data_IF_351961208760
#
_entry.id   IF_351961208760
#
_cell.length_a   1.000
_cell.length_b   1.000
_cell.length_c   1.000
_cell.angle_alpha   90.00
_cell.angle_beta   90.00
_cell.angle_gamma   90.00
#
_symmetry.space_group_name_H-M   'P 1'
#
loop_
_entity.id
_entity.type
_entity.pdbx_description
1 polymer ?
#
# COMPACT_ATOMS: atom_id res chain seq x y z
N UNK A 1 -29.68 50.67 57.45
CA UNK A 1 -28.84 50.56 56.12
C UNK A 1 -27.46 51.14 55.88
N UNK A 2 -26.83 50.16 55.66
CA UNK A 2 -24.88 50.51 55.68
C UNK A 2 -25.42 49.83 53.82
N UNK A 3 -24.88 50.77 52.94
CA UNK A 3 -24.63 50.42 51.43
C UNK A 3 -23.32 50.39 51.68
N UNK A 4 -22.44 49.46 51.22
CA UNK A 4 -21.53 48.69 50.75
C UNK A 4 -21.29 49.26 49.28
N UNK A 5 -20.21 50.44 49.28
CA UNK A 5 -19.79 51.12 47.78
C UNK A 5 -18.53 49.32 47.62
N UNK A 6 -19.01 48.83 46.33
CA UNK A 6 -17.60 47.65 46.02
C UNK A 6 -17.60 48.03 44.25
N UNK A 7 -16.62 48.81 44.01
CA UNK A 7 -16.36 49.23 42.39
C UNK A 7 -16.02 47.86 41.90
N UNK A 8 -16.03 47.39 40.56
CA UNK A 8 -16.01 46.33 39.59
C UNK A 8 -15.07 46.68 39.78
N UNK A 9 -13.59 45.28 39.11
CA UNK A 9 -12.63 45.70 38.61
C UNK A 9 -12.90 45.23 37.45
N UNK A 10 -11.64 45.95 36.32
CA UNK A 10 -11.59 45.99 34.84
C UNK A 10 -11.38 44.91 33.92
N UNK A 11 -11.95 45.09 33.31
CA UNK A 11 -12.20 43.91 32.15
C UNK A 11 -11.41 43.57 31.36
N UNK A 12 -10.59 42.39 30.91
CA UNK A 12 -9.87 42.80 29.75
C UNK A 12 -10.15 42.27 28.23
N UNK A 13 -9.68 43.08 27.43
CA UNK A 13 -10.56 42.86 25.96
C UNK A 13 -9.62 41.50 25.42
N UNK A 14 -11.02 41.00 24.53
CA UNK A 14 -10.83 40.15 23.91
C UNK A 14 -10.30 40.75 22.31
N UNK A 15 -9.46 39.79 21.78
CA UNK A 15 -9.65 39.29 20.35
C UNK A 15 -9.01 37.89 20.04
N UNK A 16 -9.68 37.41 19.03
CA UNK A 16 -9.32 36.36 18.18
C UNK A 16 -10.07 34.74 18.69
N UNK A 17 -10.83 34.14 18.05
CA UNK A 17 -11.17 33.90 16.59
C UNK A 17 -11.48 31.89 16.32
N UNK A 18 -12.02 32.01 15.47
CA UNK A 18 -12.57 30.65 14.89
C UNK A 18 -13.02 29.98 15.37
N UNK A 19 -14.33 29.56 15.20
CA UNK A 19 -14.77 27.94 14.41
C UNK A 19 -14.92 27.26 15.21
N UNK A 20 -16.45 27.01 15.73
CA UNK A 20 -17.46 25.68 15.14
C UNK A 20 -16.46 24.43 15.41
N UNK A 21 -17.10 23.69 16.20
CA UNK A 21 -16.76 22.50 16.57
C UNK A 21 -18.17 21.89 15.86
N UNK A 22 -18.44 21.61 14.82
CA UNK A 22 -19.35 20.65 14.03
C UNK A 22 -19.46 19.13 15.38
N UNK A 23 -21.07 19.49 15.37
CA UNK A 23 -21.82 18.30 15.35
C UNK A 23 -21.08 17.48 14.46
N UNK A 24 -20.43 16.09 15.19
CA UNK A 24 -20.09 14.69 14.51
C UNK A 24 -21.08 14.02 14.31
N UNK A 25 -21.89 13.65 13.65
CA UNK A 25 -22.76 12.62 13.16
C UNK A 25 -22.13 11.58 13.25
N UNK A 26 -22.14 10.89 14.15
CA UNK A 26 -21.73 9.28 13.91
C UNK A 26 -21.96 8.58 13.25
N UNK A 27 -21.50 8.52 11.71
CA UNK A 27 -21.89 7.86 10.55
C UNK A 27 -21.66 6.27 11.08
N UNK A 28 -22.26 5.21 10.78
CA UNK A 28 -21.53 3.52 11.20
C UNK A 28 -19.93 4.25 10.40
N UNK A 29 -19.21 3.52 11.18
CA UNK A 29 -17.53 3.55 10.77
C UNK A 29 -17.67 2.15 9.89
N UNK A 30 -17.31 2.51 8.44
CA UNK A 30 -17.29 2.10 7.73
C UNK A 30 -15.64 1.05 8.40
N UNK A 31 -16.21 -0.20 8.20
CA UNK A 31 -14.71 -1.18 8.37
C UNK A 31 -12.98 -0.39 8.10
N UNK A 32 -12.32 0.39 8.96
CA UNK A 32 -11.22 0.12 8.39
C UNK A 32 -10.33 0.04 7.17
N UNK A 33 -11.19 0.29 6.16
CA UNK A 33 -10.09 -0.24 4.89
C UNK A 33 -8.72 -0.02 5.70
N UNK A 34 -8.24 -1.53 4.73
CA UNK A 34 -6.68 -1.64 5.14
C UNK A 34 -5.35 -1.10 3.94
N UNK A 35 -4.67 -0.24 5.11
CA UNK A 35 -3.41 0.76 4.37
C UNK A 35 -2.60 -0.02 4.04
N UNK A 36 -2.20 0.14 2.63
CA UNK A 36 -0.99 -0.51 2.76
C UNK A 36 0.17 0.49 3.62
N UNK A 37 0.92 0.05 3.83
CA UNK A 37 2.26 0.71 4.58
C UNK A 37 3.03 0.37 3.68
N UNK A 38 4.55 0.75 4.20
CA UNK A 38 5.74 0.77 3.11
C UNK A 38 6.02 -0.65 3.56
N UNK A 39 6.10 -1.19 4.69
CA UNK A 39 6.50 -2.53 5.60
C UNK A 39 5.73 -3.42 4.84
N UNK A 40 3.92 -3.13 4.88
CA UNK A 40 3.43 -4.25 4.33
C UNK A 40 3.48 -4.08 2.54
N UNK A 41 4.02 -3.21 1.69
CA UNK A 41 4.12 -3.73 0.49
C UNK A 41 5.66 -4.19 0.79
N UNK A 42 6.43 -4.44 1.22
CA UNK A 42 7.62 -5.30 1.42
C UNK A 42 7.20 -6.49 1.29
N UNK A 43 6.28 -6.63 2.33
CA UNK A 43 5.64 -8.47 2.66
C UNK A 43 4.76 -8.58 1.28
N UNK A 44 4.09 -7.84 0.96
CA UNK A 44 3.53 -7.93 -0.18
C UNK A 44 4.33 -7.99 -1.41
N UNK A 45 5.34 -7.58 -2.00
CA UNK A 45 6.28 -7.90 -2.49
C UNK A 45 7.12 -9.19 -2.63
N UNK A 46 7.20 -9.68 -1.35
CA UNK A 46 8.10 -10.70 -1.06
C UNK A 46 7.22 -12.11 -1.17
N UNK A 47 5.83 -11.85 -1.09
CA UNK A 47 4.67 -12.91 -1.06
C UNK A 47 4.75 -13.22 -2.44
N UNK A 48 4.89 -11.56 -3.41
CA UNK A 48 4.15 -11.87 -5.38
C UNK A 48 5.71 -12.22 -5.61
N UNK A 49 6.54 -12.29 -4.93
CA UNK A 49 7.73 -12.76 -5.73
C UNK A 49 8.30 -14.36 -5.33
N UNK A 50 7.72 -14.90 -4.72
CA UNK A 50 7.56 -16.15 -3.88
C UNK A 50 6.47 -17.07 -4.78
N UNK A 51 5.70 -16.58 -4.94
CA UNK A 51 4.40 -17.77 -5.66
C UNK A 51 4.41 -17.21 -7.53
N UNK A 52 5.29 -16.09 -7.85
CA UNK A 52 5.29 -15.35 -9.07
C UNK A 52 4.03 -15.50 -10.03
N UNK A 53 3.21 -14.47 -9.48
CA UNK A 53 2.01 -14.43 -9.97
C UNK A 53 1.70 -14.02 -11.51
N UNK A 54 2.75 -13.49 -11.96
CA UNK A 54 3.11 -12.88 -12.91
C UNK A 54 3.43 -14.09 -14.39
N UNK A 55 3.94 -15.09 -13.52
CA UNK A 55 4.84 -16.29 -14.58
C UNK A 55 4.09 -17.13 -14.67
N UNK A 56 2.49 -17.41 -13.92
CA UNK A 56 1.53 -18.47 -13.64
C UNK A 56 0.66 -18.61 -15.19
N UNK A 57 0.52 -19.72 -15.55
CA UNK A 57 -0.07 -19.85 -16.69
C UNK A 57 -1.63 -19.20 -17.02
N UNK A 58 -1.87 -18.86 -18.66
CA UNK A 58 -3.19 -18.20 -18.72
C UNK A 58 -4.45 -18.94 -17.67
N UNK A 59 -4.94 -18.37 -16.88
CA UNK A 59 -5.77 -18.61 -16.00
C UNK A 59 -5.34 -18.84 -14.63
N UNK A 60 -4.21 -18.98 -14.48
CA UNK A 60 -4.08 -19.05 -12.70
C UNK A 60 -3.38 -18.29 -11.98
N UNK A 61 -3.08 -16.78 -12.83
CA UNK A 61 -3.16 -15.84 -12.47
C UNK A 61 -4.07 -15.52 -10.98
N UNK A 62 -4.99 -15.47 -11.06
CA UNK A 62 -5.85 -15.18 -10.03
C UNK A 62 -6.41 -15.76 -9.51
N UNK A 63 -5.84 -17.52 -9.64
CA UNK A 63 -5.35 -17.53 -8.09
C UNK A 63 -3.94 -17.54 -7.14
N UNK A 64 -3.09 -17.23 -8.14
CA UNK A 64 -2.06 -16.94 -7.40
C UNK A 64 -2.17 -15.88 -6.53
N UNK A 65 -2.29 -14.84 -7.09
CA UNK A 65 -3.09 -13.73 -6.77
C UNK A 65 -3.93 -14.02 -5.37
N UNK A 66 -4.78 -14.52 -5.37
CA UNK A 66 -5.49 -15.17 -3.96
C UNK A 66 -4.80 -15.82 -3.21
N UNK A 67 -3.87 -16.22 -3.45
CA UNK A 67 -2.65 -16.92 -2.76
C UNK A 67 -1.67 -15.99 -1.91
N UNK A 68 -1.47 -15.02 -2.86
CA UNK A 68 -1.16 -13.75 -2.25
C UNK A 68 -1.75 -12.73 -0.83
N UNK A 69 -2.82 -12.82 -1.14
CA UNK A 69 -3.56 -12.38 -0.59
C UNK A 69 -3.93 -13.06 1.09
N UNK A 70 -4.13 -14.29 0.73
CA UNK A 70 -3.61 -15.32 2.45
C UNK A 70 -3.23 -15.27 2.43
N UNK A 71 -1.80 -15.17 2.11
CA UNK A 71 -0.45 -15.13 2.95
C UNK A 71 0.02 -13.73 3.30
N UNK A 72 -0.80 -12.54 3.00
CA UNK A 72 -0.08 -11.12 3.51
C UNK A 72 -1.50 -11.29 4.38
N UNK A 73 -2.85 -11.80 4.31
CA UNK A 73 -3.55 -11.83 5.59
C UNK A 73 -2.82 -12.73 6.65
N UNK A 74 -2.60 -13.63 7.00
CA UNK A 74 -1.70 -14.37 7.42
C UNK A 74 -0.93 -13.71 8.52
N UNK A 75 0.72 -13.20 7.57
CA UNK A 75 1.48 -12.28 7.99
C UNK A 75 1.19 -10.69 8.54
N UNK A 76 -0.33 -10.09 8.16
CA UNK A 76 -0.66 -8.81 8.85
C UNK A 76 -1.76 -8.76 9.03
N UNK A 77 -2.15 -9.67 10.57
CA UNK A 77 -3.90 -10.10 10.75
C UNK A 77 -4.62 -9.05 10.79
N UNK A 78 -3.97 -7.92 10.78
CA UNK A 78 -4.96 -6.62 10.51
C UNK A 78 -5.42 -5.90 8.98
N UNK A 79 -4.67 -7.40 7.80
CA UNK A 79 -5.05 -7.34 6.63
C UNK A 79 -6.59 -7.68 5.95
N UNK A 80 -6.82 -6.73 5.38
CA UNK A 80 -8.32 -7.04 4.78
C UNK A 80 -8.06 -7.07 2.95
N UNK A 81 -6.69 -7.12 2.46
CA UNK A 81 -6.54 -7.02 1.17
C UNK A 81 -7.09 -8.13 0.26
N UNK A 82 -7.99 -7.95 -0.49
CA UNK A 82 -7.86 -8.69 -1.17
C UNK A 82 -7.04 -9.05 -2.77
N UNK A 83 -7.21 -10.04 -3.43
CA UNK A 83 -6.53 -10.24 -4.59
C UNK A 83 -6.73 -9.11 -5.67
N UNK A 84 -7.46 -8.87 -5.66
CA UNK A 84 -7.42 -7.30 -6.47
C UNK A 84 -6.96 -6.16 -5.56
N UNK A 85 -6.80 -5.88 -4.60
CA UNK A 85 -6.27 -4.79 -3.97
C UNK A 85 -4.62 -5.16 -3.92
N UNK A 86 -4.13 -6.60 -3.59
CA UNK A 86 -2.88 -6.84 -4.07
C UNK A 86 -2.01 -6.46 -5.26
N UNK A 87 -2.82 -7.00 -6.20
CA UNK A 87 -2.74 -6.83 -7.79
C UNK A 87 -2.55 -5.04 -8.09
N UNK A 88 -3.71 -4.53 -7.39
CA UNK A 88 -3.53 -2.65 -8.15
C UNK A 88 -2.41 -2.48 -7.27
N UNK A 89 -1.80 -2.72 -6.05
CA UNK A 89 -0.72 -2.02 -5.01
C UNK A 89 0.38 -2.29 -5.50
N UNK A 90 0.54 -3.67 -6.01
CA UNK A 90 1.98 -4.19 -6.99
C UNK A 90 1.82 -3.34 -8.28
N UNK A 91 0.92 -3.51 -8.85
CA UNK A 91 1.09 -2.64 -10.34
C UNK A 91 1.09 -1.16 -9.83
N UNK A 92 0.49 -0.24 -9.53
CA UNK A 92 1.31 1.00 -9.22
C UNK A 92 2.61 1.22 -8.38
N UNK A 93 2.96 0.06 -7.32
CA UNK A 93 4.80 0.07 -7.27
C UNK A 93 5.70 0.01 -8.08
N UNK A 94 4.81 -1.10 -9.48
CA UNK A 94 5.98 -1.26 -10.78
C UNK A 94 5.68 0.01 -11.29
N UNK A 95 4.53 0.99 -11.60
CA UNK A 95 4.65 1.86 -11.79
C UNK A 95 5.07 2.81 -11.58
N UNK A 96 5.22 3.12 -10.56
CA UNK A 96 6.05 4.49 -9.79
C UNK A 96 7.56 3.83 -9.70
N UNK A 97 8.08 2.45 -10.05
CA UNK A 97 8.84 2.53 -10.00
C UNK A 97 9.72 2.57 -11.62
N UNK A 98 8.94 2.08 -12.71
CA UNK A 98 9.23 2.40 -13.60
C UNK A 98 9.27 3.98 -14.40
N UNK A 99 8.52 4.96 -13.56
CA UNK A 99 8.93 6.51 -13.45
C UNK A 99 9.78 6.64 -13.27
N UNK A 100 10.55 6.41 -12.23
CA UNK A 100 11.70 6.94 -11.34
C UNK A 100 10.80 7.59 -10.40
N UNK A 101 9.75 7.67 -10.26
CA UNK A 101 9.20 8.57 -8.80
C UNK A 101 8.79 7.57 -7.73
N UNK A 102 9.95 6.69 -7.01
CA UNK A 102 10.43 6.23 -5.98
C UNK A 102 10.96 7.38 -5.17
N UNK A 103 11.29 8.05 -5.29
CA UNK A 103 11.85 9.47 -4.24
C UNK A 103 10.62 10.20 -3.59
N UNK A 104 9.82 10.45 -5.03
CA UNK A 104 8.62 10.54 -3.87
C UNK A 104 7.38 9.99 -3.29
N UNK A 105 8.12 8.75 -2.91
CA UNK A 105 7.46 7.61 -2.34
C UNK A 105 8.28 7.40 -1.03
N UNK A 106 9.62 7.88 -0.67
CA UNK A 106 10.84 8.32 -0.14
C UNK A 106 10.36 8.78 1.15
N UNK A 107 9.78 10.27 1.03
CA UNK A 107 8.69 10.72 2.20
C UNK A 107 7.78 10.26 3.04
N UNK A 108 7.11 9.16 2.39
CA UNK A 108 6.68 8.49 4.02
C UNK A 108 6.90 7.03 4.13
N UNK A 109 8.24 7.09 3.78
CA UNK A 109 8.47 5.42 4.76
C UNK A 109 10.08 5.55 5.09
N UNK A 110 10.48 4.89 6.06
CA UNK A 110 11.93 4.65 6.14
C UNK A 110 12.66 4.13 4.89
N UNK A 111 14.20 5.12 5.21
CA UNK A 111 15.14 4.46 4.50
C UNK A 111 15.57 2.61 3.85
N UNK A 112 15.43 2.31 5.14
CA UNK A 112 15.83 0.87 4.74
C UNK A 112 14.56 0.13 4.01
N UNK A 113 13.62 0.09 4.56
CA UNK A 113 12.07 -0.20 3.82
C UNK A 113 11.57 0.54 2.50
N UNK A 114 12.57 1.22 2.07
CA UNK A 114 12.59 1.69 0.71
C UNK A 114 13.21 1.10 -0.43
N UNK A 115 14.59 0.61 0.70
CA UNK A 115 15.91 -0.10 -0.29
C UNK A 115 15.72 -1.36 -0.52
N UNK A 116 14.91 -1.85 0.68
CA UNK A 116 14.20 -2.97 0.65
C UNK A 116 13.32 -3.08 -0.27
N UNK A 117 12.27 -2.20 -0.87
CA UNK A 117 11.36 -2.52 -2.07
C UNK A 117 11.70 -1.90 -3.01
N UNK A 118 12.52 -1.33 -3.57
CA UNK A 118 13.44 -1.32 -4.71
C UNK A 118 13.96 -2.68 -5.07
N UNK A 119 14.86 -3.19 -3.94
CA UNK A 119 15.14 -4.92 -4.14
C UNK A 119 14.37 -5.58 -4.84
N UNK A 120 13.12 -5.71 -4.14
CA UNK A 120 12.18 -6.60 -4.12
C UNK A 120 11.47 -6.19 -5.96
N UNK A 121 11.26 -4.90 -5.71
CA UNK A 121 10.97 -4.58 -7.42
C UNK A 121 11.84 -5.02 -8.56
N UNK A 122 13.15 -4.93 -8.16
CA UNK A 122 14.16 -4.97 -9.84
C UNK A 122 14.35 -6.63 -9.26
N UNK A 123 14.22 -7.65 -8.22
CA UNK A 123 14.13 -8.83 -8.46
C UNK A 123 12.36 -9.42 -9.46
N UNK A 124 11.61 -9.04 -8.86
CA UNK A 124 10.47 -8.83 -9.51
C UNK A 124 10.14 -9.06 -11.88
N UNK A 125 11.30 -7.79 -11.32
CA UNK A 125 11.38 -7.19 -12.85
C UNK A 125 12.75 -8.96 -13.98
N UNK A 126 13.04 -8.94 -12.82
CA UNK A 126 14.38 -9.71 -13.13
C UNK A 126 13.76 -11.26 -13.71
N UNK A 127 13.03 -11.67 -12.30
CA UNK A 127 12.22 -12.78 -12.63
C UNK A 127 11.26 -13.14 -13.59
N UNK A 128 10.51 -11.81 -14.03
CA UNK A 128 9.78 -11.42 -15.55
C UNK A 128 10.42 -12.08 -16.39
N UNK A 129 11.78 -11.36 -16.76
CA UNK A 129 12.33 -11.23 -17.46
C UNK A 129 12.77 -12.63 -18.03
N UNK A 130 13.42 -13.57 -16.80
CA UNK A 130 13.54 -14.82 -17.26
C UNK A 130 12.93 -15.91 -17.06
N UNK A 131 11.47 -15.44 -16.35
CA UNK A 131 10.39 -16.25 -16.89
C UNK A 131 9.92 -16.59 -18.51
N UNK A 132 9.91 -15.34 -19.09
CA UNK A 132 9.29 -15.34 -20.83
C UNK A 132 10.43 -15.89 -21.54
N UNK A 133 11.56 -15.60 -20.75
CA UNK A 133 12.38 -16.18 -21.54
C UNK A 133 12.76 -17.92 -21.61
N UNK A 134 12.52 -18.10 -20.60
CA UNK A 134 12.29 -19.84 -20.41
C UNK A 134 11.21 -20.37 -21.37
N UNK A 135 9.66 -19.44 -21.27
CA UNK A 135 8.63 -19.52 -21.83
C UNK A 135 9.16 -20.04 -23.91
N UNK A 136 10.14 -18.77 -23.89
CA UNK A 136 10.15 -18.71 -24.95
C UNK A 136 11.07 -19.85 -25.64
N UNK A 137 11.80 -20.17 -25.00
CA UNK A 137 12.76 -21.15 -25.16
C UNK A 137 12.28 -22.72 -25.33
N UNK A 138 11.10 -23.02 -24.38
CA UNK A 138 10.24 -23.93 -24.26
C UNK A 138 9.17 -24.46 -25.83
N UNK A 139 8.62 -22.65 -25.93
CA UNK A 139 7.97 -22.79 -26.94
C UNK A 139 8.78 -23.02 -28.38
N UNK A 140 10.15 -22.43 -28.98
CA UNK A 140 10.81 -22.71 -29.84
C UNK A 140 11.53 -24.15 -29.60
N UNK A 141 11.63 -24.65 -29.17
CA UNK A 141 11.69 -26.21 -28.13
C UNK A 141 10.99 -27.03 -28.85
N UNK A 142 9.71 -27.24 -28.42
CA UNK A 142 8.79 -28.07 -28.95
C UNK A 142 7.83 -27.77 -30.28
N UNK A 143 8.74 -26.60 -30.89
CA UNK A 143 8.47 -26.90 -32.92
C UNK A 143 9.75 -27.04 -33.48
N UNK A 144 9.89 -28.47 -33.77
CA UNK A 144 10.87 -29.29 -34.01
C UNK A 144 10.22 -28.80 -36.07
N UNK A 145 11.00 -28.18 -36.33
CA UNK A 145 10.88 -27.98 -38.03
C UNK A 145 10.46 -29.08 -38.79
N UNK A 146 9.26 -29.10 -39.47
CA UNK A 146 8.43 -29.81 -40.78
C UNK A 146 9.61 -29.82 -41.75
#
# INVERSE_FOLDING_TARGET
>A
MSNEDHEPPPIPPDPEGVSTLQNAHLKPTRKKAFRFLPSSDVLLLKEVTAHTPWAAAHGETNTAWTTVANELKNAISASTADDKACRRRFTALLDTFRREEMESLRVSGTAEEYREREQLLTDCLELEKANKKKRKQRDAKLRPAK
#
